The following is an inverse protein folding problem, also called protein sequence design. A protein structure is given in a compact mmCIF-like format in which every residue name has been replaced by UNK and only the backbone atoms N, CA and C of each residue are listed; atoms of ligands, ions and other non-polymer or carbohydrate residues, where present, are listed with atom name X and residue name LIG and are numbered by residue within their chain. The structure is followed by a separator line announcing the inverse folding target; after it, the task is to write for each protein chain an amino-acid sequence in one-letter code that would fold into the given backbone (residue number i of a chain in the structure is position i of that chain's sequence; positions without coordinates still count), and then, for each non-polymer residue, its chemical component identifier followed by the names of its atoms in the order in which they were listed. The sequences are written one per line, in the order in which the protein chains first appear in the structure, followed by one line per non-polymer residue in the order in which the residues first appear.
data_IF_001386356487
#
_entry.id   IF_001386356487
#
_cell.length_a   1.000
_cell.length_b   1.000
_cell.length_c   1.000
_cell.angle_alpha   90.00
_cell.angle_beta   90.00
_cell.angle_gamma   90.00
#
_symmetry.space_group_name_H-M   'P 1'
#
loop_
_entity.id
_entity.type
_entity.pdbx_description
1 polymer ?
#
# COMPACT_ATOMS: atom_id res chain seq x y z
N UNK A 1 -34.20 -62.40 31.31
CA UNK A 1 -33.07 -62.49 31.11
C UNK A 1 -32.21 -60.94 31.13
N UNK A 2 -31.14 -61.08 31.48
CA UNK A 2 -30.74 -59.96 32.74
C UNK A 2 -29.28 -59.32 31.78
N UNK A 3 -29.13 -57.67 31.81
CA UNK A 3 -27.89 -57.37 31.38
C UNK A 3 -26.82 -57.55 29.92
N UNK A 4 -26.62 -56.44 29.35
CA UNK A 4 -25.36 -55.71 29.79
C UNK A 4 -25.32 -54.21 28.95
N UNK A 5 -25.25 -53.79 29.25
CA UNK A 5 -24.52 -51.95 29.39
C UNK A 5 -23.41 -51.81 29.23
N UNK A 6 -22.72 -51.63 28.20
CA UNK A 6 -20.97 -51.71 28.23
C UNK A 6 -20.84 -50.00 28.10
N UNK A 7 -20.43 -49.30 28.66
CA UNK A 7 -20.17 -48.21 29.21
C UNK A 7 -18.41 -47.82 28.78
N UNK A 8 -17.84 -47.67 27.70
CA UNK A 8 -16.08 -47.33 27.47
C UNK A 8 -16.10 -46.14 26.92
N UNK A 9 -15.86 -44.85 27.52
CA UNK A 9 -14.64 -44.34 27.67
C UNK A 9 -14.75 -42.83 26.92
N UNK A 10 -14.91 -42.07 27.44
CA UNK A 10 -14.69 -40.80 28.40
C UNK A 10 -12.41 -40.89 28.74
N UNK A 11 -12.13 -40.68 27.47
CA UNK A 11 -10.51 -39.92 27.16
C UNK A 11 -10.72 -39.04 25.67
N UNK A 12 -11.61 -38.26 25.78
CA UNK A 12 -11.60 -37.47 24.53
C UNK A 12 -11.98 -36.04 24.69
N UNK A 13 -11.05 -35.46 26.25
CA UNK A 13 -11.64 -34.18 26.72
C UNK A 13 -10.19 -33.28 27.54
N UNK A 14 -9.02 -33.30 27.20
CA UNK A 14 -7.93 -32.44 27.82
C UNK A 14 -6.90 -32.27 26.86
N UNK A 15 -7.51 -32.05 25.52
CA UNK A 15 -6.41 -31.67 24.67
C UNK A 15 -6.58 -30.21 23.76
N UNK A 16 -7.60 -29.76 24.00
CA UNK A 16 -7.73 -28.68 22.99
C UNK A 16 -8.15 -27.21 23.60
N UNK A 17 -7.58 -27.61 25.31
CA UNK A 17 -7.48 -25.92 25.93
C UNK A 17 -5.67 -25.38 26.04
N UNK A 18 -4.92 -26.19 25.99
CA UNK A 18 -3.96 -25.18 26.09
C UNK A 18 -3.21 -24.60 24.80
N UNK A 19 -4.19 -24.90 23.90
CA UNK A 19 -3.67 -23.51 22.37
C UNK A 19 -3.97 -22.03 22.91
N UNK A 20 -5.16 -21.93 23.75
CA UNK A 20 -5.68 -20.30 23.81
C UNK A 20 -4.61 -19.54 24.23
N UNK A 21 -4.37 -19.70 25.33
CA UNK A 21 -3.22 -18.44 25.83
C UNK A 21 -1.99 -18.50 25.29
N UNK A 22 -1.51 -19.43 24.13
CA UNK A 22 -0.25 -18.45 23.29
C UNK A 22 -0.50 -17.81 22.68
N UNK A 23 -1.65 -18.02 21.41
CA UNK A 23 -2.69 -17.44 20.73
C UNK A 23 -2.72 -16.07 21.01
N UNK A 24 -3.23 -15.44 23.10
CA UNK A 24 -3.81 -14.84 23.28
C UNK A 24 -2.28 -13.66 23.84
N UNK A 25 -1.57 -13.87 24.27
CA UNK A 25 -0.16 -13.54 24.74
C UNK A 25 0.33 -12.58 23.33
N UNK A 26 0.61 -13.62 22.13
CA UNK A 26 1.21 -13.37 20.95
C UNK A 26 0.55 -12.22 20.06
N UNK A 27 -0.98 -12.62 20.26
CA UNK A 27 -2.32 -11.30 19.68
C UNK A 27 -2.05 -9.99 20.14
N UNK A 28 -2.01 -9.73 21.56
CA UNK A 28 -2.08 -9.04 22.68
C UNK A 28 -0.58 -7.59 22.71
N UNK A 29 0.89 -9.10 22.09
CA UNK A 29 2.08 -8.57 22.10
C UNK A 29 2.30 -7.68 20.36
N UNK A 30 1.73 -8.21 19.31
CA UNK A 30 1.37 -7.62 18.07
C UNK A 30 1.16 -6.37 18.02
N UNK A 31 -0.11 -6.42 18.95
CA UNK A 31 -1.34 -5.30 18.76
C UNK A 31 -0.54 -4.07 19.40
N UNK A 32 0.23 -4.62 20.80
CA UNK A 32 0.91 -3.81 21.10
C UNK A 32 2.06 -2.52 20.37
N UNK A 33 2.37 -2.97 19.55
CA UNK A 33 4.48 -3.02 19.14
C UNK A 33 3.27 -2.65 17.77
N UNK A 34 2.16 -2.96 16.90
CA UNK A 34 1.97 -2.26 16.01
C UNK A 34 1.88 -0.75 16.37
N UNK A 35 0.41 -0.30 17.39
CA UNK A 35 -0.09 0.55 18.18
C UNK A 35 1.49 1.36 18.51
N UNK A 36 2.50 1.27 18.63
CA UNK A 36 3.49 1.90 19.26
C UNK A 36 4.31 2.34 17.83
N UNK A 37 4.54 1.59 16.89
CA UNK A 37 4.65 1.63 15.72
C UNK A 37 4.01 2.96 14.89
N UNK A 38 2.54 2.88 14.63
CA UNK A 38 1.50 4.05 14.55
C UNK A 38 1.74 5.47 15.00
N UNK A 39 1.72 4.77 16.20
CA UNK A 39 1.89 6.15 17.32
C UNK A 39 3.39 7.40 16.69
N UNK A 40 4.37 6.75 16.79
CA UNK A 40 5.54 7.40 16.06
C UNK A 40 5.19 7.83 14.57
N UNK A 41 4.51 6.98 13.37
CA UNK A 41 4.49 6.92 12.36
C UNK A 41 3.44 8.89 12.03
N UNK A 42 2.35 8.74 13.34
CA UNK A 42 1.87 9.76 13.36
C UNK A 42 1.87 10.69 13.37
N UNK A 43 3.17 11.10 14.81
CA UNK A 43 4.35 12.18 15.37
C UNK A 43 4.78 12.74 14.35
N UNK A 44 5.62 11.92 13.21
CA UNK A 44 6.42 12.38 12.35
C UNK A 44 6.14 12.70 10.89
N UNK A 45 4.74 12.12 10.79
CA UNK A 45 4.11 12.93 9.71
C UNK A 45 3.36 14.30 10.23
N UNK A 46 2.96 14.25 11.55
CA UNK A 46 2.18 15.46 12.34
C UNK A 46 3.43 16.48 11.85
N UNK A 47 4.55 16.34 12.75
CA UNK A 47 5.52 16.77 12.64
C UNK A 47 5.76 17.94 10.81
N UNK A 48 6.17 16.67 10.30
CA UNK A 48 6.06 17.16 8.58
C UNK A 48 5.67 17.89 7.57
N UNK A 49 4.11 17.98 8.39
CA UNK A 49 2.84 18.91 7.71
C UNK A 49 1.99 19.70 8.93
N UNK A 50 2.42 20.99 8.35
CA UNK A 50 1.17 21.98 9.05
C UNK A 50 -0.61 21.32 8.48
N UNK A 51 -0.49 20.78 7.67
CA UNK A 51 -1.50 20.39 7.06
C UNK A 51 -2.32 19.20 8.16
N UNK A 52 -1.56 18.26 8.40
CA UNK A 52 -2.15 17.11 9.50
C UNK A 52 -2.48 17.93 10.67
N UNK A 53 -2.01 18.85 11.13
CA UNK A 53 -2.39 19.44 12.33
C UNK A 53 -4.24 20.49 12.21
N UNK A 54 -4.13 20.79 10.85
CA UNK A 54 -5.50 21.31 10.32
C UNK A 54 -6.42 20.23 10.08
N UNK A 55 -5.93 18.74 9.86
CA UNK A 55 -6.51 17.46 9.80
C UNK A 55 -7.90 17.02 10.90
N UNK A 56 -7.38 17.65 11.86
CA UNK A 56 -7.78 17.48 13.77
C UNK A 56 -7.87 15.87 13.70
N UNK A 57 -6.97 15.29 12.94
CA UNK A 57 -6.58 13.81 13.45
C UNK A 57 -6.25 13.33 14.29
N UNK A 58 -6.49 12.59 15.47
CA UNK A 58 -6.03 12.00 16.35
C UNK A 58 -5.12 11.17 16.42
N UNK A 59 -3.94 10.62 17.01
CA UNK A 59 -3.35 9.28 17.06
C UNK A 59 -4.26 8.07 17.23
N UNK A 60 -4.86 7.72 18.09
CA UNK A 60 -6.27 6.73 17.87
C UNK A 60 -6.97 6.96 16.89
N UNK A 61 -7.74 8.38 15.97
CA UNK A 61 -7.97 8.17 14.54
C UNK A 61 -7.22 7.83 13.39
N UNK A 62 -5.99 7.71 13.47
CA UNK A 62 -4.94 7.44 12.91
C UNK A 62 -4.61 5.87 12.90
N UNK A 63 -4.81 5.07 13.59
CA UNK A 63 -4.91 3.97 14.25
C UNK A 63 -6.34 3.15 13.65
N UNK A 64 -7.19 4.06 14.00
CA UNK A 64 -8.68 3.25 13.24
C UNK A 64 -8.60 3.26 11.91
N UNK A 65 -8.19 4.45 10.96
CA UNK A 65 -7.95 4.46 9.23
C UNK A 65 -7.17 3.65 9.12
N UNK A 66 -5.59 3.29 9.91
CA UNK A 66 -5.00 2.07 9.59
C UNK A 66 -5.58 0.88 9.52
N UNK A 67 -6.78 1.06 10.11
CA UNK A 67 -7.60 -0.54 10.16
C UNK A 67 -8.03 -0.45 9.11
N UNK A 68 -8.89 0.81 8.84
CA UNK A 68 -9.98 0.73 8.11
C UNK A 68 -9.55 0.54 6.81
N UNK A 69 -8.50 1.08 5.93
CA UNK A 69 -7.64 1.02 4.83
C UNK A 69 -7.45 0.16 4.46
N UNK A 70 -7.33 -1.27 5.35
CA UNK A 70 -6.36 -2.37 4.81
C UNK A 70 -7.30 -2.84 4.58
N UNK A 71 -8.53 -3.05 5.34
CA UNK A 71 -10.17 -3.63 5.17
C UNK A 71 -10.56 -3.20 3.76
N UNK A 72 -10.78 -1.76 3.59
CA UNK A 72 -11.22 -1.19 2.12
C UNK A 72 -10.85 -1.55 0.86
N UNK A 73 -9.10 -1.64 1.21
CA UNK A 73 -8.36 -1.74 0.06
C UNK A 73 -7.97 -3.62 -0.13
N UNK A 74 -8.11 -4.36 0.36
CA UNK A 74 -8.57 -5.69 0.45
C UNK A 74 -10.11 -5.97 0.18
N UNK A 75 -10.98 -5.33 0.15
CA UNK A 75 -12.50 -5.93 -0.14
C UNK A 75 -12.19 -5.33 -1.78
N UNK A 76 -11.64 -4.00 -2.30
CA UNK A 76 -11.26 -3.34 -3.30
C UNK A 76 -10.54 -4.70 -4.05
N UNK A 77 -9.68 -4.98 -3.27
CA UNK A 77 -8.96 -6.18 -4.83
C UNK A 77 -9.77 -7.26 -4.62
N UNK A 78 -11.03 -7.63 -4.22
CA UNK A 78 -11.87 -8.84 -4.25
C UNK A 78 -12.57 -8.52 -5.22
N UNK A 79 -13.07 -7.39 -5.50
CA UNK A 79 -14.17 -6.74 -6.10
C UNK A 79 -14.50 -6.70 -8.06
N UNK A 80 -15.38 -6.68 -8.12
CA UNK A 80 -15.60 -6.58 -9.45
C UNK A 80 -14.70 -5.76 -10.34
N UNK A 81 -14.33 -4.35 -9.47
CA UNK A 81 -13.48 -3.57 -9.74
C UNK A 81 -11.95 -4.23 -10.33
N UNK A 82 -11.53 -5.07 -9.95
CA UNK A 82 -10.52 -6.01 -10.02
C UNK A 82 -9.92 -6.09 -11.61
N UNK A 83 -8.83 -5.38 -11.94
CA UNK A 83 -7.94 -5.80 -13.27
C UNK A 83 -6.85 -6.27 -13.14
N UNK A 84 -6.61 -7.76 -13.79
CA UNK A 84 -5.74 -8.40 -14.08
C UNK A 84 -4.49 -7.94 -14.26
N UNK A 85 -3.12 -8.06 -13.99
CA UNK A 85 -1.94 -7.74 -14.44
C UNK A 85 -2.20 -8.08 -15.80
N UNK A 86 -1.98 -8.67 -16.82
CA UNK A 86 -1.64 -8.86 -18.02
C UNK A 86 -2.77 -7.56 -18.77
N UNK A 87 -3.44 -7.56 -17.99
CA UNK A 87 -4.57 -6.31 -19.28
C UNK A 87 -3.87 -4.96 -18.75
N UNK A 88 -3.52 -5.02 -17.40
CA UNK A 88 -3.12 -3.74 -17.33
C UNK A 88 -1.40 -3.45 -18.32
N UNK A 89 -0.90 -4.28 -18.05
CA UNK A 89 0.46 -4.70 -18.77
C UNK A 89 0.33 -4.49 -19.83
N UNK A 90 -0.56 -5.00 -20.91
CA UNK A 90 -0.92 -5.23 -22.14
C UNK A 90 -1.12 -3.50 -22.92
N UNK A 91 -1.57 -2.70 -21.31
CA UNK A 91 -2.04 -1.44 -22.03
C UNK A 91 -0.79 -0.38 -21.86
N UNK A 92 -0.49 -0.38 -21.03
CA UNK A 92 0.74 0.40 -20.54
C UNK A 92 1.59 0.18 -21.68
N UNK A 93 2.07 -1.24 -22.45
CA UNK A 93 2.56 -1.32 -23.47
C UNK A 93 2.01 -0.38 -25.03
N UNK A 94 0.84 -0.91 -24.87
CA UNK A 94 0.17 -0.01 -25.85
C UNK A 94 -0.29 1.72 -26.16
N UNK A 95 -0.22 1.99 -24.84
CA UNK A 95 -0.76 3.67 -24.47
C UNK A 95 0.31 4.30 -23.92
N UNK A 96 1.05 3.79 -23.39
CA UNK A 96 2.00 5.10 -22.17
C UNK A 96 4.09 4.72 -22.64
N UNK A 97 4.22 3.86 -22.93
CA UNK A 97 5.67 3.29 -23.54
C UNK A 97 5.93 4.33 -24.58
N UNK A 98 5.02 4.93 -25.16
CA UNK A 98 5.47 5.41 -26.83
C UNK A 98 4.53 6.97 -26.70
N UNK A 99 4.29 6.94 -25.42
CA UNK A 99 3.81 8.57 -25.62
C UNK A 99 4.64 9.75 -25.12
N UNK A 100 4.59 10.58 -26.36
CA UNK A 100 5.79 11.04 -26.42
C UNK A 100 5.94 12.27 -25.32
N UNK A 101 4.64 12.50 -24.49
CA UNK A 101 4.87 13.70 -23.18
C UNK A 101 5.49 13.27 -22.44
N UNK A 102 5.61 12.09 -22.11
CA UNK A 102 6.53 11.58 -21.12
C UNK A 102 7.60 11.96 -21.25
N UNK A 103 8.23 12.72 -19.46
CA UNK A 103 9.53 13.05 -19.69
C UNK A 103 10.10 11.53 -19.20
N UNK A 104 10.06 10.72 -18.68
CA UNK A 104 10.69 9.81 -18.12
C UNK A 104 10.01 8.57 -18.76
N UNK A 105 10.58 7.45 -19.93
CA UNK A 105 9.92 6.69 -20.62
C UNK A 105 9.64 5.51 -19.33
N UNK A 106 8.59 4.85 -19.64
CA UNK A 106 7.77 3.83 -18.79
C UNK A 106 8.63 2.54 -19.05
N UNK A 107 9.53 2.08 -18.55
CA UNK A 107 10.07 0.73 -19.03
C UNK A 107 8.77 -0.71 -18.95
N UNK A 108 8.83 -2.04 -19.67
CA UNK A 108 8.07 -2.47 -20.36
C UNK A 108 7.72 -3.19 -19.32
N UNK A 109 6.78 -3.67 -18.86
CA UNK A 109 6.48 -4.72 -17.73
C UNK A 109 6.84 -6.33 -18.45
N UNK A 110 8.41 -6.48 -18.11
CA UNK A 110 8.14 -7.94 -18.16
C UNK A 110 7.64 -8.75 -17.25
N UNK A 111 6.83 -9.80 -17.06
CA UNK A 111 6.72 -11.13 -16.54
C UNK A 111 7.90 -11.65 -15.74
N UNK A 112 7.75 -11.39 -14.34
CA UNK A 112 8.90 -11.72 -13.77
C UNK A 112 8.88 -13.49 -14.13
N UNK A 113 10.23 -13.63 -14.52
CA UNK A 113 10.65 -15.48 -14.54
C UNK A 113 11.59 -15.73 -13.16
N UNK A 114 11.68 -14.88 -12.26
CA UNK A 114 12.41 -15.02 -11.10
C UNK A 114 12.20 -14.47 -9.37
N UNK A 115 12.46 -15.69 -8.95
CA UNK A 115 12.30 -15.53 -7.35
C UNK A 115 12.55 -14.16 -6.72
N UNK A 116 11.57 -13.32 -6.06
CA UNK A 116 12.36 -12.66 -4.90
C UNK A 116 12.68 -11.60 -5.19
N UNK A 117 11.92 -10.73 -5.99
CA UNK A 117 11.94 -9.59 -5.39
C UNK A 117 10.73 -9.37 -4.36
N UNK A 118 11.43 -9.25 -3.27
CA UNK A 118 10.69 -8.57 -1.34
C UNK A 118 10.42 -7.47 -1.98
N UNK A 119 8.95 -7.21 -1.80
CA UNK A 119 7.89 -6.40 -2.42
C UNK A 119 8.33 -5.28 -0.69
N UNK A 120 8.93 -5.56 0.18
CA UNK A 120 9.47 -4.67 1.10
C UNK A 120 10.79 -3.81 0.64
N UNK A 121 11.48 -4.22 -0.34
CA UNK A 121 12.60 -4.14 -0.51
C UNK A 121 12.03 -2.73 -1.40
N UNK A 122 11.05 -3.03 -2.35
CA UNK A 122 10.61 -2.22 -3.47
C UNK A 122 9.98 -0.92 -2.92
N UNK A 123 9.14 -1.27 -2.02
CA UNK A 123 8.11 -0.09 -0.96
C UNK A 123 9.33 0.87 -0.61
N UNK A 124 10.23 0.25 0.04
CA UNK A 124 11.33 0.70 0.57
C UNK A 124 12.04 1.63 0.22
N UNK A 125 12.60 1.42 -1.38
CA UNK A 125 13.40 2.62 -2.33
C UNK A 125 12.39 3.80 -2.33
N UNK A 126 11.15 3.73 -1.91
CA UNK A 126 10.26 5.19 -1.82
C UNK A 126 10.57 6.38 -1.10
N UNK A 127 11.18 5.43 0.39
CA UNK A 127 11.23 5.94 1.98
C UNK A 127 12.55 7.05 1.37
N UNK A 128 11.54 8.31 2.16
CA UNK A 128 12.05 9.87 2.37
C UNK A 128 11.07 10.71 2.00
N UNK A 129 11.34 12.16 2.01
CA UNK A 129 10.87 13.47 1.41
C UNK A 129 11.12 13.93 0.16
N UNK A 130 10.12 13.86 -0.84
CA UNK A 130 10.15 14.19 -1.72
C UNK A 130 9.20 15.25 -2.15
N UNK A 131 10.17 16.22 -2.94
CA UNK A 131 9.52 17.28 -3.63
C UNK A 131 9.40 17.73 -4.97
N UNK A 132 8.03 18.27 -5.68
CA UNK A 132 7.79 18.46 -7.14
C UNK A 132 6.64 18.63 -7.12
N UNK A 133 6.65 18.55 -8.59
CA UNK A 133 4.49 19.27 -9.18
C UNK A 133 3.75 18.09 -9.38
N UNK A 134 3.01 17.89 -8.90
CA UNK A 134 1.70 17.40 -9.73
C UNK A 134 0.64 18.21 -10.17
N UNK A 135 1.07 18.38 -11.81
CA UNK A 135 -0.20 19.44 -12.53
C UNK A 135 0.77 20.56 -12.33
N UNK A 136 0.20 21.12 -11.68
CA UNK A 136 0.42 22.62 -11.54
C UNK A 136 0.65 22.73 -9.75
N UNK A 137 0.31 21.83 -9.15
CA UNK A 137 0.42 21.69 -7.45
C UNK A 137 1.58 21.78 -6.89
N UNK A 138 2.89 22.26 -6.27
CA UNK A 138 3.50 22.05 -5.37
C UNK A 138 3.49 21.10 -4.33
N UNK A 139 3.79 19.88 -4.56
CA UNK A 139 3.54 18.55 -3.56
C UNK A 139 4.91 18.44 -2.56
N UNK A 140 4.86 18.21 -1.44
CA UNK A 140 5.57 17.80 -0.58
C UNK A 140 5.08 16.22 0.06
N UNK A 141 5.94 15.08 -0.35
CA UNK A 141 5.05 14.06 0.23
C UNK A 141 6.37 13.31 0.99
N UNK A 142 5.98 12.68 2.28
CA UNK A 142 6.39 12.04 2.90
C UNK A 142 6.49 10.58 3.22
N UNK A 143 7.16 9.48 2.69
CA UNK A 143 7.24 8.32 2.51
C UNK A 143 8.21 7.40 3.99
N UNK A 144 7.52 7.18 4.54
CA UNK A 144 8.42 6.42 6.13
C UNK A 144 9.22 5.27 5.58
N UNK A 145 10.12 4.43 6.37
CA UNK A 145 10.67 3.50 6.13
C UNK A 145 9.62 2.17 5.89
N UNK A 146 9.72 0.67 5.83
CA UNK A 146 9.19 -0.13 5.67
C UNK A 146 8.88 -0.77 7.19
N UNK A 147 7.71 -1.45 7.38
CA UNK A 147 7.67 -2.19 9.38
C UNK A 147 7.40 -2.96 8.52
N UNK A 148 7.84 -3.84 9.43
CA UNK A 148 7.54 -5.56 9.04
C UNK A 148 6.55 -5.96 10.65
N UNK A 149 5.32 -6.35 10.03
CA UNK A 149 4.39 -6.48 11.61
C UNK A 149 4.04 -7.85 11.39
N UNK A 150 3.30 -8.30 12.23
CA UNK A 150 2.09 -9.84 12.04
C UNK A 150 0.67 -9.29 12.88
N UNK A 151 -0.06 -8.63 11.76
CA UNK A 151 -1.21 -7.97 12.28
C UNK A 151 -2.71 -9.00 11.62
N UNK A 152 -3.40 -9.97 12.67
CA UNK A 152 -4.36 -10.27 11.01
C UNK A 152 -5.71 -9.60 10.91
N UNK A 153 -6.06 -9.61 9.88
CA UNK A 153 -7.29 -8.79 9.23
C UNK A 153 -8.27 -9.76 9.65
N UNK A 154 -7.71 -10.88 9.00
CA UNK A 154 -9.50 -11.62 9.29
C UNK A 154 -8.41 -13.32 9.50
N UNK A 155 -9.46 -14.26 9.31
CA UNK A 155 -9.13 -15.63 9.35
C UNK A 155 -7.65 -16.90 8.30
N UNK A 156 -7.84 -15.88 7.15
CA UNK A 156 -7.15 -16.45 5.88
C UNK A 156 -6.14 -15.32 5.64
N UNK A 157 -5.90 -14.09 5.96
CA UNK A 157 -5.00 -12.88 5.63
C UNK A 157 -4.73 -11.80 6.93
N UNK A 158 -3.12 -11.87 6.95
CA UNK A 158 -2.75 -10.65 7.67
C UNK A 158 -1.60 -9.54 7.09
N UNK A 159 -1.74 -8.76 7.15
CA UNK A 159 -0.88 -7.00 7.07
C UNK A 159 0.70 -7.97 7.87
N UNK A 160 1.58 -8.20 7.04
CA UNK A 160 3.15 -8.67 7.04
C UNK A 160 3.78 -7.84 6.88
N UNK A 161 3.64 -6.19 6.82
CA UNK A 161 4.47 -4.78 6.93
C UNK A 161 3.53 -4.07 6.03
N UNK A 162 4.13 -2.93 6.25
CA UNK A 162 3.25 -1.76 6.06
C UNK A 162 4.47 -0.69 5.93
N UNK A 163 3.84 0.54 5.13
CA UNK A 163 4.30 1.80 5.18
C UNK A 163 3.47 3.25 5.14
N UNK A 164 4.11 3.83 5.80
CA UNK A 164 3.31 5.31 5.97
C UNK A 164 3.58 6.14 4.87
N UNK A 165 2.60 6.58 4.97
CA UNK A 165 2.94 7.86 3.85
C UNK A 165 2.26 9.34 4.10
N UNK A 166 2.30 10.50 3.78
CA UNK A 166 2.09 11.92 3.88
C UNK A 166 2.17 12.16 2.19
N UNK A 167 0.76 12.51 1.30
CA UNK A 167 0.20 12.92 0.18
C UNK A 167 0.92 14.56 -0.44
N UNK A 168 1.05 15.18 0.44
CA UNK A 168 0.74 16.55 0.24
C UNK A 168 -0.76 17.51 0.45
N UNK A 169 -1.60 16.32 0.53
CA UNK A 169 -3.14 16.58 0.83
C UNK A 169 -3.81 15.29 1.45
N UNK A 170 -3.15 14.69 1.94
CA UNK A 170 -4.03 13.76 2.37
C UNK A 170 -2.43 12.61 3.13
N UNK A 171 -2.95 11.00 4.06
CA UNK A 171 -1.99 10.44 4.73
C UNK A 171 -2.83 9.01 4.34
N UNK A 172 -1.93 8.10 3.84
CA UNK A 172 -2.03 6.61 3.74
C UNK A 172 -0.74 5.91 3.99
N UNK A 173 -1.40 4.78 3.79
CA UNK A 173 -0.69 3.28 4.05
C UNK A 173 -0.57 2.26 2.52
N UNK A 174 0.68 1.99 2.52
CA UNK A 174 1.09 0.47 1.56
C UNK A 174 0.86 -0.15 2.33
N UNK A 175 0.33 -1.54 2.08
CA UNK A 175 0.20 -2.92 3.11
C UNK A 175 0.65 -3.66 2.28
N UNK A 176 1.85 -4.57 2.47
CA UNK A 176 2.14 -6.06 2.38
C UNK A 176 1.33 -7.39 3.32
N UNK A 177 0.09 -7.77 2.31
CA UNK A 177 -0.56 -8.81 3.08
C UNK A 177 -0.28 -9.81 2.30
N UNK A 178 -0.09 -10.90 3.69
CA UNK A 178 0.03 -12.56 3.29
C UNK A 178 -1.44 -12.71 3.39
N UNK A 179 -2.19 -14.05 2.17
CA UNK A 179 -3.07 -14.36 2.07
C UNK A 179 -2.87 -15.94 1.48
N UNK A 180 -2.92 -16.81 2.44
CA UNK A 180 -2.08 -17.91 2.04
C UNK A 180 -0.58 -17.72 1.86
N UNK A 181 -0.63 -18.77 0.57
CA UNK A 181 1.22 -18.56 0.04
C UNK A 181 1.25 -17.10 -0.82
N UNK A 182 0.24 -16.36 -0.97
CA UNK A 182 0.26 -15.44 -1.56
C UNK A 182 0.83 -13.91 -1.26
N UNK A 183 1.24 -13.21 -1.72
CA UNK A 183 1.77 -11.95 -0.77
C UNK A 183 1.32 -11.08 -2.27
N UNK A 184 0.34 -10.16 -1.47
CA UNK A 184 -0.60 -9.21 -1.84
C UNK A 184 0.13 -7.84 -1.42
N UNK A 185 0.50 -6.63 -2.26
CA UNK A 185 0.46 -5.06 -2.23
C UNK A 185 -0.48 -4.38 -2.19
N UNK A 186 -1.56 -3.87 -1.35
CA UNK A 186 -2.46 -2.87 -1.57
C UNK A 186 -2.26 -1.76 -0.87
N UNK A 187 -2.71 -1.29 -1.10
CA UNK A 187 -2.58 1.13 -0.72
C UNK A 187 -4.03 1.45 -0.30
N UNK A 188 -3.72 2.59 0.33
CA UNK A 188 -4.77 2.95 0.99
C UNK A 188 -4.45 4.75 1.63
N UNK A 189 -4.74 5.98 0.63
CA UNK A 189 -4.45 7.22 0.76
C UNK A 189 -6.01 8.22 1.62
N UNK A 190 -5.98 8.67 2.38
CA UNK A 190 -7.21 9.46 3.06
C UNK A 190 -6.77 10.92 2.46
N UNK A 191 -7.80 11.28 1.61
CA UNK A 191 -7.01 12.73 1.02
C UNK A 191 -8.23 13.74 2.20
N UNK A 192 -7.94 15.26 2.01
CA UNK A 192 -8.60 16.23 3.24
C UNK A 192 -8.30 17.66 2.40
N UNK A 193 -9.68 18.34 1.93
CA UNK A 193 -9.87 19.70 1.78
C UNK A 193 -9.26 20.50 2.19
N UNK A 194 -9.38 21.48 1.76
CA UNK A 194 -8.78 23.11 2.32
C UNK A 194 -9.23 22.95 3.85
N UNK A 195 -10.28 22.68 4.45
CA UNK A 195 -11.11 23.11 5.64
C UNK A 195 -10.30 21.74 6.49
N UNK A 196 -9.82 20.90 6.00
CA UNK A 196 -9.47 19.55 6.64
C UNK A 196 -10.17 18.56 7.05
N UNK A 197 -11.26 18.36 6.05
CA UNK A 197 -12.82 17.23 5.91
C UNK A 197 -12.10 16.53 5.28
N UNK A 198 -12.26 15.10 5.50
CA UNK A 198 -12.21 14.49 4.77
C UNK A 198 -12.98 14.07 3.26
N UNK A 199 -12.37 13.86 2.09
CA UNK A 199 -13.02 14.71 0.88
C UNK A 199 -12.84 13.28 0.17
N UNK A 200 -12.19 12.22 -0.14
CA UNK A 200 -12.25 11.33 -0.65
C UNK A 200 -11.29 9.84 -0.24
N UNK A 201 -10.98 9.33 -0.50
CA UNK A 201 -10.55 7.71 0.37
C UNK A 201 -10.29 6.94 -1.26
N UNK A 202 -9.21 6.49 -1.40
CA UNK A 202 -8.67 5.97 -2.76
C UNK A 202 -7.55 4.50 -2.23
N UNK A 203 -8.62 3.25 -2.26
CA UNK A 203 -7.98 2.08 -2.00
C UNK A 203 -7.50 2.00 -3.75
N UNK A 204 -6.74 1.14 -3.49
CA UNK A 204 -5.81 0.24 -4.25
C UNK A 204 -5.16 -0.74 -4.18
N UNK A 205 -4.37 -1.81 -5.23
CA UNK A 205 -3.72 -2.33 -5.27
C UNK A 205 -2.86 -2.47 -6.19
N UNK A 206 -1.03 -3.07 -6.00
CA UNK A 206 -0.19 -3.02 -7.07
C UNK A 206 -0.03 -4.47 -7.40
N UNK A 207 0.31 -3.93 -8.79
CA UNK A 207 1.80 -5.14 -9.25
C UNK A 207 3.05 -4.74 -9.37
N UNK A 208 4.07 -5.36 -8.99
CA UNK A 208 5.52 -5.54 -8.62
C UNK A 208 5.80 -5.84 -10.09
N UNK A 209 6.39 -5.27 -10.77
CA UNK A 209 7.39 -6.09 -11.95
C UNK A 209 8.87 -6.34 -11.40
N UNK A 210 9.64 -7.16 -12.52
CA UNK A 210 11.28 -7.56 -12.17
C UNK A 210 11.86 -6.16 -12.36
N UNK A 211 11.60 -4.58 -12.35
CA UNK A 211 12.52 -3.26 -12.78
C UNK A 211 12.25 -2.74 -10.78
N UNK A 212 11.51 -3.18 -10.09
CA UNK A 212 11.44 -2.37 -9.02
C UNK A 212 10.30 -1.65 -9.76
N UNK A 213 9.32 -1.22 -10.53
CA UNK A 213 8.31 -0.89 -10.37
C UNK A 213 7.12 -0.80 -10.13
N UNK A 214 6.37 -0.57 -9.07
CA UNK A 214 5.07 -0.59 -8.97
C UNK A 214 3.64 0.29 -9.73
N UNK A 215 3.06 -0.67 -9.66
CA UNK A 215 1.82 -0.08 -10.55
C UNK A 215 0.57 -0.51 -9.53
N UNK A 216 0.07 1.18 -9.52
CA UNK A 216 -1.01 0.74 -8.84
C UNK A 216 -2.24 0.96 -9.39
N UNK A 217 -3.49 0.23 -8.83
CA UNK A 217 -4.43 0.11 -9.59
C UNK A 217 -5.70 0.56 -8.66
N UNK A 218 -6.47 1.78 -9.06
CA UNK A 218 -7.31 2.36 -8.37
C UNK A 218 -9.15 2.39 -8.92
N UNK A 219 -9.72 2.62 -8.81
CA UNK A 219 -11.14 2.65 -9.30
C UNK A 219 -11.14 3.31 -10.33
N UNK A 220 -10.85 4.42 -10.69
CA UNK A 220 -10.43 5.17 -11.81
C UNK A 220 -8.74 5.39 -12.66
N UNK A 221 -7.95 5.24 -11.52
CA UNK A 221 -6.32 5.16 -12.07
C UNK A 221 -5.50 4.19 -12.17
N UNK A 222 -5.23 4.59 -13.10
CA UNK A 222 -3.28 3.25 -12.76
C UNK A 222 -2.31 4.60 -12.52
N UNK A 223 -1.65 4.35 -11.67
CA UNK A 223 -0.27 5.04 -11.45
C UNK A 223 1.04 3.85 -11.66
N UNK A 224 1.94 4.62 -12.30
CA UNK A 224 3.38 3.59 -12.36
C UNK A 224 4.29 4.59 -11.72
N UNK A 225 4.94 4.08 -10.11
CA UNK A 225 5.84 4.54 -9.60
C UNK A 225 6.74 3.88 -9.62
N UNK A 226 8.04 4.84 -10.05
CA UNK A 226 9.94 3.81 -9.42
C UNK A 226 10.57 4.87 -9.19
N UNK A 227 11.45 4.72 -8.46
CA UNK A 227 12.51 5.59 -8.02
C UNK A 227 13.91 5.37 -8.92
N UNK A 228 13.96 6.80 -9.77
CA UNK A 228 15.56 6.70 -10.88
C UNK A 228 16.33 7.23 -10.28
N UNK A 229 17.61 6.51 -10.46
CA UNK A 229 18.91 7.07 -9.24
C UNK A 229 20.36 6.96 -10.65
N UNK A 230 19.79 7.20 -12.16
CA UNK A 230 20.23 7.27 -13.02
C UNK A 230 21.22 8.67 -12.91
N UNK A 231 22.51 8.40 -12.87
CA UNK A 231 23.73 9.51 -12.88
C UNK A 231 23.35 10.28 -13.79
N UNK A 232 23.24 9.81 -15.11
CA UNK A 232 22.86 10.67 -16.41
C UNK A 232 21.74 11.63 -16.09
N UNK A 233 20.49 11.47 -15.51
CA UNK A 233 19.68 12.41 -14.93
C UNK A 233 20.34 13.64 -14.45
N UNK A 234 20.21 14.92 -14.36
CA UNK A 234 20.19 15.86 -13.78
C UNK A 234 19.66 16.14 -12.16
N UNK A 235 19.27 15.30 -11.90
CA UNK A 235 19.03 14.77 -10.53
C UNK A 235 19.29 13.50 -9.97
N UNK A 236 20.04 13.28 -9.43
CA UNK A 236 21.04 11.83 -8.94
C UNK A 236 20.19 11.30 -8.31
N UNK A 237 19.18 11.11 -7.67
CA UNK A 237 17.87 10.44 -7.44
C UNK A 237 16.20 11.20 -6.97
N UNK A 238 14.83 10.94 -8.22
CA UNK A 238 14.33 11.17 -7.89
C UNK A 238 13.09 10.29 -7.99
N UNK A 239 12.02 10.64 -7.06
CA UNK A 239 10.35 9.75 -7.79
C UNK A 239 9.93 9.92 -9.11
N UNK A 240 9.27 8.86 -9.92
CA UNK A 240 8.77 9.50 -10.61
C UNK A 240 7.38 8.63 -10.76
N UNK A 241 6.32 9.28 -10.91
CA UNK A 241 4.94 8.62 -10.42
C UNK A 241 4.32 8.93 -12.35
N UNK A 242 3.19 8.20 -12.70
CA UNK A 242 2.93 8.75 -13.70
C UNK A 242 1.42 8.44 -13.47
N UNK A 243 0.42 8.99 -13.53
CA UNK A 243 -1.16 8.75 -13.09
C UNK A 243 -1.46 8.54 -14.64
N UNK A 244 -2.79 7.92 -15.02
CA UNK A 244 -3.63 7.53 -16.46
C UNK A 244 -4.56 7.21 -15.65
N UNK A 245 -6.00 8.15 -15.64
CA UNK A 245 -7.16 8.36 -15.63
C UNK A 245 -7.87 7.00 -16.87
N UNK A 246 -8.92 6.39 -16.20
CA UNK A 246 -9.70 5.31 -17.19
C UNK A 246 -11.27 5.29 -16.15
N UNK A 247 -11.90 5.14 -17.18
CA UNK A 247 -13.05 4.42 -17.19
C UNK A 247 -13.34 2.84 -17.44
N UNK A 248 -14.64 2.59 -16.68
CA UNK A 248 -14.91 1.03 -16.66
C UNK A 248 -16.23 1.01 -17.05
N UNK A 249 -16.68 1.54 -18.09
CA UNK A 249 -17.79 2.12 -18.82
C UNK A 249 -17.91 1.50 -20.16
N UNK A 250 -18.39 -0.11 -19.93
CA UNK A 250 -18.32 -1.39 -20.83
C UNK A 250 -17.00 -1.79 -21.65
N UNK A 251 -16.50 -0.65 -21.74
CA UNK A 251 -14.47 -1.04 -22.50
C UNK A 251 -13.83 -0.16 -21.19
N UNK A 252 -12.39 -0.47 -21.14
CA UNK A 252 -11.71 -0.08 -20.17
C UNK A 252 -10.82 1.22 -21.14
N UNK A 253 -11.55 2.55 -20.81
CA UNK A 253 -10.78 3.69 -21.92
C UNK A 253 -9.78 4.39 -21.17
N UNK A 254 -9.04 5.18 -21.41
CA UNK A 254 -7.66 5.55 -21.33
C UNK A 254 -7.84 7.16 -21.57
N UNK A 255 -7.37 8.28 -20.76
CA UNK A 255 -7.31 9.77 -20.43
C UNK A 255 -5.87 9.64 -21.18
N UNK A 256 -5.49 11.13 -20.80
CA UNK A 256 -4.18 11.58 -20.83
C UNK A 256 -3.26 11.34 -19.77
N UNK A 257 -2.35 10.72 -20.03
CA UNK A 257 -1.33 10.31 -18.42
C UNK A 257 -0.96 12.32 -18.38
N UNK A 258 -0.75 12.14 -17.18
CA UNK A 258 0.10 13.17 -16.13
C UNK A 258 1.24 12.43 -15.37
N UNK A 259 2.03 13.24 -15.80
CA UNK A 259 3.52 12.53 -14.81
C UNK A 259 4.02 13.81 -13.99
N UNK A 260 4.42 13.27 -12.67
CA UNK A 260 5.07 13.73 -11.49
C UNK A 260 6.55 13.33 -11.56
N UNK A 261 7.38 14.23 -11.08
CA UNK A 261 9.08 13.98 -10.61
C UNK A 261 8.92 14.91 -9.58
N UNK A 262 9.57 14.10 -8.55
CA UNK A 262 9.96 14.20 -7.13
C UNK A 262 11.27 14.62 -7.06
N UNK A 263 12.13 15.75 -6.51
CA UNK A 263 13.17 15.41 -5.77
C UNK A 263 12.98 15.04 -4.77
N UNK A 264 13.99 14.38 -4.32
CA UNK A 264 14.88 14.02 -2.43
C UNK A 264 15.30 15.18 -1.99
N UNK A 265 14.53 15.56 -0.67
CA UNK A 265 14.88 16.88 -0.02
C UNK A 265 16.13 16.70 0.52
N UNK A 266 16.90 15.69 0.68
CA UNK A 266 17.94 15.15 1.50
C UNK A 266 19.46 15.34 0.41
N UNK A 267 19.29 15.69 -0.71
CA UNK A 267 20.30 15.87 -2.00
C UNK A 267 21.01 17.24 -2.15
N UNK A 268 20.33 18.36 -1.22
CA UNK A 268 21.43 18.87 -0.76
C UNK A 268 22.54 19.05 -0.35
N UNK A 269 23.36 18.70 -0.94
CA UNK A 269 25.15 18.33 -1.51
C UNK A 269 25.22 20.19 -1.39
#
# INVERSE_FOLDING_TARGET
MITKIYLKGLVVLMTCFLNSQFETVNSKSNYTRLSEQLAMDFQEIFEFSEKMKLYGVTQKKFEIFFQKGAMESFNFHQSSHYIKQSDVNRMIEKKLIHHQDIKHPLKKPSKSNSKSLKSSDVLNTFSGQWSGKWKSMNARHLWLPFKEVNFKINEVSKIIGFQTCFTGDGFGWNYLIRKGEEAIILGHVYHFNAKGTLDYENPHYAFLNDQSQLTWVSDNHVYYEFVCEDKKCSKSKHYVITAMPYSNSNELKFGTPIQAIYISENNSN
#
